data_IF_643950289570
#
_entry.id   IF_643950289570
#
_cell.length_a   1.000
_cell.length_b   1.000
_cell.length_c   1.000
_cell.angle_alpha   90.00
_cell.angle_beta   90.00
_cell.angle_gamma   90.00
#
_symmetry.space_group_name_H-M   'P 1'
#
loop_
_entity.id
_entity.type
_entity.pdbx_description
1 polymer ?
#
# COMPACT_ATOMS: atom_id res chain seq x y z
N UNK A 1 37.02 -19.17 2.96
CA UNK A 1 36.30 -19.07 1.69
C UNK A 1 34.60 -18.57 2.02
N UNK A 2 34.65 -17.65 2.69
CA UNK A 2 33.36 -16.94 3.35
C UNK A 2 32.14 -17.15 2.31
N UNK A 3 31.16 -17.79 2.34
CA UNK A 3 29.80 -18.22 1.46
C UNK A 3 29.18 -16.90 1.61
N UNK A 4 28.82 -16.54 0.45
CA UNK A 4 28.33 -15.09 0.14
C UNK A 4 26.84 -15.65 0.35
N UNK A 5 25.67 -14.49 0.90
CA UNK A 5 24.36 -15.26 0.99
C UNK A 5 23.99 -15.08 -0.04
N UNK A 6 23.03 -16.83 -1.06
CA UNK A 6 22.47 -16.38 -1.89
C UNK A 6 20.81 -15.67 -1.86
N UNK A 7 20.92 -14.19 -2.32
CA UNK A 7 19.61 -13.75 -2.34
C UNK A 7 19.29 -12.90 -3.84
N UNK A 8 19.02 -13.39 -4.71
CA UNK A 8 17.99 -12.61 -5.95
C UNK A 8 17.15 -13.28 -6.40
N UNK A 9 17.16 -14.53 -6.50
CA UNK A 9 16.65 -16.00 -7.28
C UNK A 9 14.86 -16.14 -6.83
N UNK A 10 15.02 -16.26 -5.07
CA UNK A 10 13.72 -16.68 -4.47
C UNK A 10 12.74 -14.81 -4.47
N UNK A 11 12.92 -13.67 -4.31
CA UNK A 11 12.10 -12.24 -4.14
C UNK A 11 11.47 -12.58 -6.25
N UNK A 12 11.82 -12.44 -6.91
CA UNK A 12 11.59 -12.69 -8.11
C UNK A 12 10.46 -13.80 -8.15
N UNK A 13 10.58 -15.06 -7.94
CA UNK A 13 9.96 -16.08 -7.69
C UNK A 13 8.74 -15.98 -7.11
N UNK A 14 8.77 -15.61 -5.63
CA UNK A 14 7.72 -15.16 -5.04
C UNK A 14 6.88 -14.12 -4.91
N UNK A 15 7.53 -13.05 -6.25
CA UNK A 15 6.87 -11.80 -6.91
C UNK A 15 5.88 -12.62 -7.78
N UNK A 16 6.03 -13.25 -8.57
CA UNK A 16 5.69 -13.59 -10.23
C UNK A 16 4.53 -14.95 -9.54
N UNK A 17 4.73 -16.09 -8.51
CA UNK A 17 3.77 -16.62 -7.78
C UNK A 17 2.70 -15.97 -7.27
N UNK A 18 2.97 -14.77 -6.15
CA UNK A 18 1.77 -14.03 -6.26
C UNK A 18 1.24 -13.15 -7.10
N UNK A 19 1.96 -12.79 -8.27
CA UNK A 19 0.82 -12.77 -9.86
C UNK A 19 0.12 -13.31 -9.95
N UNK A 20 0.42 -14.84 -10.54
CA UNK A 20 -0.10 -16.12 -10.32
C UNK A 20 -1.63 -16.47 -9.86
N UNK A 21 -1.29 -16.08 -8.24
CA UNK A 21 -2.40 -16.70 -7.27
C UNK A 21 -3.29 -15.66 -7.49
N UNK A 22 -3.01 -14.29 -7.65
CA UNK A 22 -4.29 -12.77 -7.95
C UNK A 22 -5.10 -13.54 -9.21
N UNK A 23 -4.72 -14.21 -10.58
CA UNK A 23 -4.70 -14.17 -11.55
C UNK A 23 -5.85 -15.42 -11.52
N UNK A 24 -5.27 -16.77 -10.53
CA UNK A 24 -6.28 -17.71 -10.00
C UNK A 24 -7.12 -17.27 -9.17
N UNK A 25 -7.42 -16.40 -8.72
CA UNK A 25 -8.70 -15.91 -8.05
C UNK A 25 -8.93 -15.15 -8.56
N UNK A 26 -9.20 -14.60 -10.01
CA UNK A 26 -10.06 -13.91 -10.63
C UNK A 26 -9.71 -12.42 -10.77
N UNK A 27 -8.14 -11.62 -10.29
CA UNK A 27 -7.95 -10.26 -9.91
C UNK A 27 -6.85 -10.17 -10.97
N UNK A 28 -7.47 -9.02 -11.34
CA UNK A 28 -6.50 -8.73 -12.44
C UNK A 28 -5.07 -7.94 -11.99
N UNK A 29 -3.92 -8.28 -12.12
CA UNK A 29 -2.41 -7.75 -11.41
C UNK A 29 -2.03 -6.32 -12.06
N UNK A 30 -2.74 -5.85 -13.11
CA UNK A 30 -2.58 -4.82 -13.73
C UNK A 30 -3.70 -4.04 -14.43
N UNK A 31 -4.34 -3.81 -13.89
CA UNK A 31 -5.78 -2.84 -14.09
C UNK A 31 -5.48 -2.11 -15.03
N UNK A 32 -5.88 -1.48 -15.89
CA UNK A 32 -5.69 -0.29 -16.95
C UNK A 32 -6.11 0.76 -16.56
N UNK A 33 -7.26 0.78 -15.43
CA UNK A 33 -7.52 2.45 -14.91
C UNK A 33 -8.00 1.63 -13.23
N UNK A 34 -7.65 2.91 -12.70
CA UNK A 34 -7.60 3.42 -11.33
C UNK A 34 -8.47 4.95 -11.39
N UNK A 35 -9.66 4.81 -10.66
CA UNK A 35 -9.79 6.32 -10.63
C UNK A 35 -9.72 6.78 -9.14
N UNK A 36 -8.44 7.60 -9.79
CA UNK A 36 -7.87 8.62 -8.28
C UNK A 36 -8.92 9.38 -8.00
N UNK A 37 -9.21 10.46 -6.55
CA UNK A 37 -10.00 11.49 -6.83
C UNK A 37 -9.14 12.31 -6.23
N UNK A 38 -7.94 12.28 -5.53
CA UNK A 38 -6.78 13.11 -5.80
C UNK A 38 -4.98 12.93 -5.62
N UNK A 39 -4.30 13.66 -5.89
CA UNK A 39 -2.79 13.15 -6.00
C UNK A 39 -2.44 13.05 -4.32
N UNK A 40 -1.36 12.50 -3.69
CA UNK A 40 -1.02 12.86 -2.13
C UNK A 40 -0.33 14.35 -1.81
N UNK A 41 0.20 15.04 -2.83
CA UNK A 41 0.15 16.30 -2.87
C UNK A 41 -0.90 17.06 -2.22
N UNK A 42 -2.06 17.28 -3.30
CA UNK A 42 -3.21 17.56 -3.46
C UNK A 42 -4.15 17.61 -1.78
N UNK A 43 -3.48 16.30 -1.22
CA UNK A 43 -4.27 15.85 -0.31
C UNK A 43 -3.68 16.71 1.11
N UNK A 44 -2.40 16.50 0.93
CA UNK A 44 -1.55 17.56 2.13
C UNK A 44 -1.81 18.61 1.68
N UNK A 45 -2.30 19.59 0.70
CA UNK A 45 -2.38 20.69 0.54
C UNK A 45 -3.77 21.16 1.14
N UNK A 46 -4.55 20.43 0.91
CA UNK A 46 -5.97 20.30 1.62
C UNK A 46 -5.99 20.20 3.22
N UNK A 47 -5.22 19.16 3.63
CA UNK A 47 -5.19 19.31 5.06
C UNK A 47 -3.79 19.87 5.92
N UNK A 48 -3.97 21.12 5.62
CA UNK A 48 -1.91 21.55 5.99
C UNK A 48 -1.98 21.17 7.27
N UNK A 49 -3.11 21.47 8.26
CA UNK A 49 -3.14 22.23 9.61
C UNK A 49 -4.16 21.10 10.47
N UNK A 50 -4.26 19.45 9.49
CA UNK A 50 -4.56 18.47 10.28
C UNK A 50 -4.62 18.33 11.77
N UNK A 51 -4.77 18.46 12.80
CA UNK A 51 -4.11 17.91 14.31
C UNK A 51 -4.10 16.24 14.25
N UNK A 52 -2.75 15.95 15.25
CA UNK A 52 -2.84 14.77 15.28
C UNK A 52 -3.80 13.99 16.04
N UNK A 53 -4.54 13.31 15.63
CA UNK A 53 -5.94 12.27 16.26
C UNK A 53 -7.37 12.40 15.63
N UNK A 54 -7.16 13.69 14.68
CA UNK A 54 -7.94 14.30 14.47
C UNK A 54 -8.59 13.79 12.71
N UNK A 55 -10.18 13.08 12.67
CA UNK A 55 -10.57 12.33 11.64
C UNK A 55 -11.56 13.08 10.59
N UNK A 56 -11.31 12.62 9.40
CA UNK A 56 -12.09 13.88 8.42
C UNK A 56 -13.12 12.82 7.95
N UNK A 57 -14.65 13.20 7.55
CA UNK A 57 -15.55 12.09 7.15
C UNK A 57 -15.07 12.01 5.09
N UNK A 58 -13.85 12.65 5.04
CA UNK A 58 -13.73 12.89 3.44
C UNK A 58 -13.11 11.72 3.18
N UNK A 59 -14.08 11.11 2.13
CA UNK A 59 -13.25 9.80 1.59
C UNK A 59 -12.58 9.95 0.00
N UNK A 60 -10.97 9.39 0.35
CA UNK A 60 -10.07 9.95 -1.17
C UNK A 60 -9.88 8.59 -1.52
N UNK A 61 -9.06 8.30 -2.79
CA UNK A 61 -8.94 7.26 -3.41
C UNK A 61 -7.53 8.27 -3.86
N UNK A 62 -6.27 7.41 -3.64
CA UNK A 62 -4.84 7.42 -4.52
C UNK A 62 -4.47 6.46 -4.45
N UNK A 63 -3.40 6.66 -5.28
CA UNK A 63 -2.66 5.60 -6.23
C UNK A 63 -1.10 6.03 -5.82
N UNK A 64 -0.22 5.04 -5.72
CA UNK A 64 1.85 5.56 -5.47
C UNK A 64 2.21 4.14 -5.19
N UNK A 65 3.56 4.54 -5.33
CA UNK A 65 4.31 3.17 -4.60
C UNK A 65 4.14 2.89 -3.47
N UNK A 66 4.22 2.28 -2.67
CA UNK A 66 4.66 1.40 -1.73
C UNK A 66 5.87 1.29 -1.50
N UNK A 67 6.54 1.78 -0.55
CA UNK A 67 7.88 2.40 0.05
C UNK A 67 8.14 1.67 0.85
N UNK A 68 7.24 1.30 2.02
CA UNK A 68 7.60 1.18 3.14
C UNK A 68 6.19 0.26 3.66
N UNK A 69 5.74 -0.88 4.14
CA UNK A 69 5.25 -1.51 4.82
C UNK A 69 5.67 -2.66 6.22
N UNK A 70 4.88 -2.15 7.10
CA UNK A 70 5.06 -2.77 8.40
C UNK A 70 3.81 -3.23 8.93
N UNK A 71 3.66 -4.54 9.48
CA UNK A 71 2.67 -5.16 9.85
C UNK A 71 2.85 -5.47 11.45
N UNK A 72 1.69 -5.56 12.54
CA UNK A 72 1.91 -5.53 13.67
C UNK A 72 0.63 -6.04 13.98
N UNK A 73 0.18 -7.09 14.38
CA UNK A 73 -0.78 -7.77 14.86
C UNK A 73 -2.18 -7.64 13.69
N UNK A 74 -3.24 -6.51 13.87
CA UNK A 74 -4.22 -6.26 13.39
C UNK A 74 -4.09 -4.85 12.72
N UNK A 75 -2.53 -4.45 13.28
CA UNK A 75 -2.59 -3.06 12.37
C UNK A 75 -1.25 -3.15 11.47
N UNK A 76 -1.50 -2.36 9.83
CA UNK A 76 -0.60 -2.44 9.13
C UNK A 76 -0.46 -0.78 9.21
N UNK A 77 1.22 -0.26 8.89
CA UNK A 77 1.43 0.86 8.27
C UNK A 77 2.20 0.82 7.39
N UNK A 78 1.92 1.64 6.31
CA UNK A 78 2.38 1.69 4.72
C UNK A 78 2.68 3.01 4.60
N UNK A 79 4.17 3.40 3.92
CA UNK A 79 4.26 4.81 3.52
C UNK A 79 3.85 4.50 1.35
N UNK A 80 3.28 5.38 1.53
CA UNK A 80 2.81 5.36 0.09
C UNK A 80 3.31 6.75 -1.38
N UNK A 81 3.95 6.44 -1.90
CA UNK A 81 4.36 7.82 -2.56
C UNK A 81 4.26 7.97 -4.07
N UNK A 82 3.77 8.83 -4.30
CA UNK A 82 3.02 9.43 -5.86
C UNK A 82 4.52 9.95 -6.24
N UNK A 83 4.15 10.96 -7.75
CA UNK A 83 4.94 11.99 -8.00
C UNK A 83 5.00 13.26 -7.45
N UNK A 84 4.27 13.50 -6.49
CA UNK A 84 3.26 14.71 -5.96
C UNK A 84 3.99 15.05 -4.11
N UNK A 85 4.05 13.75 -3.55
CA UNK A 85 4.39 13.54 -1.97
C UNK A 85 4.28 12.54 -1.65
N UNK A 86 4.57 12.15 -0.53
CA UNK A 86 4.09 10.98 0.07
C UNK A 86 3.00 11.06 1.63
N UNK A 87 2.87 10.11 1.73
CA UNK A 87 1.78 9.84 2.68
C UNK A 87 1.89 8.52 3.32
N UNK A 88 1.34 8.29 5.04
CA UNK A 88 1.47 7.57 5.77
C UNK A 88 0.00 6.83 5.50
N UNK A 89 -0.58 5.38 5.55
CA UNK A 89 -1.57 4.36 5.39
C UNK A 89 -1.56 3.88 7.02
N UNK A 90 -2.74 4.24 7.84
CA UNK A 90 -3.12 3.81 8.79
C UNK A 90 -4.16 2.27 8.14
N UNK A 91 -3.70 1.13 8.78
CA UNK A 91 -4.97 0.30 7.79
C UNK A 91 -5.16 -0.69 9.22
N UNK A 92 -6.64 -0.75 9.86
CA UNK A 92 -6.54 -1.88 10.63
C UNK A 92 -7.62 -2.99 10.38
N UNK A 93 -7.81 -4.27 10.92
CA UNK A 93 -8.65 -5.18 10.39
C UNK A 93 -10.01 -4.89 10.47
N UNK A 94 -10.35 -3.73 11.38
CA UNK A 94 -11.57 -3.58 11.41
C UNK A 94 -12.06 -2.45 10.59
N UNK A 95 -11.54 -1.73 10.18
CA UNK A 95 -11.66 -1.00 8.86
C UNK A 95 -12.12 -1.89 7.63
N UNK A 96 -10.96 -2.60 7.35
CA UNK A 96 -11.38 -3.28 6.26
C UNK A 96 -11.61 -4.80 6.05
N UNK A 97 -11.71 -5.28 7.24
CA UNK A 97 -11.95 -6.86 7.58
C UNK A 97 -11.48 -7.76 7.29
N UNK A 98 -11.09 -9.10 7.68
CA UNK A 98 -10.25 -10.05 7.71
C UNK A 98 -9.76 -10.24 6.68
N UNK A 99 -10.38 -10.04 5.50
CA UNK A 99 -9.83 -10.70 4.31
C UNK A 99 -8.99 -9.50 3.78
N UNK A 100 -9.22 -8.16 4.40
CA UNK A 100 -8.70 -7.36 3.47
C UNK A 100 -7.25 -7.28 3.85
N UNK A 101 -6.85 -7.76 5.58
CA UNK A 101 -5.52 -7.67 6.09
C UNK A 101 -4.54 -8.50 6.24
N UNK A 102 -4.75 -10.05 5.48
CA UNK A 102 -4.03 -11.15 5.04
C UNK A 102 -3.02 -11.11 3.90
#
# INVERSE_FOLDING_TARGET
MTDTPERPTDERTRRLEKVESMRAAGIDPYPVRFDRSTTIGGLREKFPDLEAGTETDEVVRVAGRLLLLRRQGKLTFATMRDGSGAVQLFVSEAEIGIDGHN
#
